data_IF_950599151384
#
_entry.id   IF_950599151384
#
_cell.length_a   1.000
_cell.length_b   1.000
_cell.length_c   1.000
_cell.angle_alpha   90.00
_cell.angle_beta   90.00
_cell.angle_gamma   90.00
#
_symmetry.space_group_name_H-M   'P 1'
#
loop_
_entity.id
_entity.type
_entity.pdbx_description
1 polymer ?
#
# COMPACT_ATOMS: atom_id res chain seq x y z
N UNK A 1 0.18 20.95 26.97
CA UNK A 1 0.18 21.04 25.33
C UNK A 1 -1.27 19.97 24.93
N UNK A 2 -2.31 19.90 23.95
CA UNK A 2 -3.26 19.24 23.78
C UNK A 2 -2.74 18.11 23.21
N UNK A 3 -3.07 16.89 23.90
CA UNK A 3 -2.27 15.36 23.36
C UNK A 3 -2.49 15.67 21.91
N UNK A 4 -2.09 14.91 20.99
CA UNK A 4 -1.99 14.65 19.44
C UNK A 4 -1.71 13.20 19.25
N UNK A 5 -2.47 12.95 18.04
CA UNK A 5 -2.67 12.16 17.43
C UNK A 5 -1.20 11.83 16.75
N UNK A 6 -0.87 10.40 15.89
CA UNK A 6 0.19 10.37 15.24
C UNK A 6 -0.10 11.53 13.72
N UNK A 7 -1.36 11.25 13.40
CA UNK A 7 -2.21 12.10 12.48
C UNK A 7 -1.54 13.29 12.66
N UNK A 8 -2.20 14.55 13.38
CA UNK A 8 -2.17 15.74 14.12
C UNK A 8 -0.53 15.73 14.09
N UNK A 9 0.84 15.46 14.39
CA UNK A 9 1.61 15.24 14.87
C UNK A 9 2.28 15.46 12.71
N UNK A 10 2.40 14.61 12.35
CA UNK A 10 2.39 14.45 10.76
C UNK A 10 1.66 15.68 10.25
N UNK A 11 0.75 16.19 10.33
CA UNK A 11 -0.01 17.03 9.55
C UNK A 11 0.53 18.31 9.93
N UNK A 12 0.60 18.66 11.36
CA UNK A 12 1.47 19.50 11.56
C UNK A 12 2.46 20.26 11.39
N UNK A 13 3.50 19.14 11.42
CA UNK A 13 5.09 19.29 10.83
C UNK A 13 5.11 19.58 9.43
N UNK A 14 4.14 19.24 8.15
CA UNK A 14 3.99 19.44 6.69
C UNK A 14 3.26 21.00 6.39
N UNK A 15 2.45 21.82 7.06
CA UNK A 15 1.91 22.41 6.91
C UNK A 15 2.78 24.18 6.93
N UNK A 16 2.90 24.05 5.35
CA UNK A 16 3.31 25.70 5.13
C UNK A 16 2.53 27.20 5.29
N UNK A 17 1.22 26.82 5.23
CA UNK A 17 0.29 27.85 5.30
C UNK A 17 -0.72 26.76 5.18
N UNK A 18 -1.63 27.78 6.14
CA UNK A 18 -3.14 27.55 6.63
C UNK A 18 -4.30 28.77 6.15
N UNK A 19 -5.39 28.20 5.42
CA UNK A 19 -6.00 29.67 5.47
C UNK A 19 -7.35 29.22 6.36
N UNK A 20 -8.14 30.49 6.06
CA UNK A 20 -9.16 30.33 7.45
C UNK A 20 -10.31 29.20 7.37
N UNK A 21 -10.89 28.37 6.28
CA UNK A 21 -11.42 27.82 5.73
C UNK A 21 -10.76 26.11 5.93
N UNK A 22 -9.29 26.08 7.00
CA UNK A 22 -9.07 24.67 6.66
C UNK A 22 -8.32 24.32 5.96
N UNK A 23 -8.46 25.09 4.55
CA UNK A 23 -7.63 24.61 3.43
C UNK A 23 -6.08 24.87 3.79
N UNK A 24 -5.17 23.97 3.88
CA UNK A 24 -3.64 24.01 3.94
C UNK A 24 -2.95 23.61 2.79
N UNK A 25 -1.64 24.54 2.15
CA UNK A 25 -0.60 23.99 1.80
C UNK A 25 -0.05 23.35 2.38
N UNK A 26 0.46 21.82 1.86
CA UNK A 26 1.23 20.95 2.37
C UNK A 26 2.16 20.25 1.73
N UNK A 27 3.74 20.99 2.47
CA UNK A 27 4.53 20.08 1.60
C UNK A 27 4.88 18.74 1.68
N UNK A 28 5.67 18.26 0.64
CA UNK A 28 5.63 16.41 -0.01
C UNK A 28 7.21 16.48 0.22
N UNK A 29 7.71 16.09 0.73
CA UNK A 29 8.95 14.99 1.08
C UNK A 29 9.64 14.17 -0.21
N UNK A 30 8.31 13.27 -0.64
CA UNK A 30 8.81 12.39 -1.37
C UNK A 30 7.69 12.24 -2.37
N UNK A 31 8.32 12.55 -3.48
CA UNK A 31 7.35 11.94 -4.72
C UNK A 31 7.68 10.68 -5.65
N UNK A 32 6.84 9.50 -5.34
CA UNK A 32 7.15 8.51 -6.30
C UNK A 32 6.52 8.81 -7.63
N UNK A 33 7.14 7.90 -8.65
CA UNK A 33 6.40 8.23 -10.05
C UNK A 33 6.52 6.87 -10.78
N UNK A 34 5.55 7.00 -11.54
CA UNK A 34 4.99 5.47 -11.97
C UNK A 34 5.04 6.04 -13.90
N UNK A 35 4.85 5.13 -15.35
CA UNK A 35 5.05 5.60 -15.89
C UNK A 35 3.11 5.37 -16.38
N UNK A 36 2.09 5.47 -15.64
CA UNK A 36 0.87 5.90 -16.22
C UNK A 36 0.49 6.96 -15.90
N UNK A 37 0.45 7.38 -14.91
CA UNK A 37 0.03 8.93 -14.21
C UNK A 37 0.65 10.13 -14.62
N UNK A 38 2.24 9.78 -14.37
CA UNK A 38 3.16 11.14 -14.92
C UNK A 38 3.09 11.87 -16.27
N UNK A 39 2.87 11.12 -17.85
CA UNK A 39 3.53 11.52 -18.81
C UNK A 39 2.59 12.82 -18.82
N UNK A 40 1.05 12.92 -18.51
CA UNK A 40 0.23 14.68 -19.07
C UNK A 40 1.21 15.14 -17.82
N UNK A 41 1.46 15.19 -16.91
CA UNK A 41 2.12 16.37 -15.73
C UNK A 41 3.58 16.64 -16.21
N UNK A 42 4.52 16.09 -17.07
CA UNK A 42 5.63 16.48 -17.41
C UNK A 42 5.50 17.46 -18.63
N UNK A 43 4.40 17.12 -19.75
CA UNK A 43 4.17 17.53 -20.38
C UNK A 43 3.37 19.15 -20.01
N UNK A 44 2.68 18.88 -18.97
CA UNK A 44 1.96 20.29 -18.55
C UNK A 44 3.31 21.65 -18.03
N UNK A 45 4.34 21.05 -17.48
CA UNK A 45 5.77 21.17 -17.48
C UNK A 45 6.36 21.90 -18.23
N UNK A 46 6.74 21.42 -19.18
CA UNK A 46 7.12 21.93 -20.68
C UNK A 46 6.39 22.74 -21.50
N UNK A 47 5.23 22.77 -21.44
CA UNK A 47 4.17 23.76 -21.93
C UNK A 47 3.92 24.76 -21.41
N UNK A 48 4.05 24.80 -19.97
CA UNK A 48 4.33 25.94 -19.42
C UNK A 48 5.82 26.47 -18.74
N UNK A 49 6.35 26.02 -19.18
CA UNK A 49 8.40 26.48 -19.35
C UNK A 49 8.50 26.28 -17.49
N UNK A 50 7.89 25.31 -17.01
CA UNK A 50 8.07 25.29 -15.37
C UNK A 50 9.52 23.89 -15.40
N UNK A 51 10.40 24.69 -14.72
CA UNK A 51 11.33 22.96 -14.11
C UNK A 51 10.51 22.26 -12.95
N UNK A 52 11.29 21.23 -13.04
CA UNK A 52 10.66 20.74 -11.59
C UNK A 52 11.76 21.12 -10.48
N UNK A 53 11.02 21.69 -9.36
CA UNK A 53 11.23 22.28 -8.22
C UNK A 53 12.97 21.61 -7.43
N UNK A 54 12.29 20.42 -7.25
CA UNK A 54 13.07 19.62 -6.10
C UNK A 54 13.65 18.04 -7.31
N UNK A 55 14.43 17.88 -7.85
CA UNK A 55 14.19 16.46 -8.07
C UNK A 55 14.83 15.69 -7.66
N UNK A 56 15.52 15.76 -6.32
CA UNK A 56 15.93 14.65 -5.20
C UNK A 56 15.36 14.26 -4.38
N UNK A 57 13.78 15.35 -4.75
CA UNK A 57 12.47 14.17 -3.99
C UNK A 57 11.89 13.47 -4.51
N UNK A 58 12.26 13.62 -6.05
CA UNK A 58 11.16 12.55 -7.02
C UNK A 58 12.22 11.38 -7.00
N UNK A 59 11.07 10.14 -7.11
CA UNK A 59 11.89 8.58 -7.51
C UNK A 59 11.13 8.10 -8.20
N UNK A 60 11.68 7.37 -9.53
CA UNK A 60 10.98 6.80 -10.76
C UNK A 60 11.14 5.37 -10.68
N UNK A 61 9.99 4.66 -10.93
CA UNK A 61 10.33 3.31 -11.59
C UNK A 61 9.11 2.90 -12.35
N UNK A 62 9.10 2.18 -13.57
CA UNK A 62 8.41 1.37 -14.43
C UNK A 62 8.04 -0.06 -13.66
N UNK A 63 6.60 -0.16 -13.60
CA UNK A 63 6.05 -0.97 -12.78
C UNK A 63 5.00 -1.83 -13.17
N UNK A 64 3.97 -0.61 -14.03
CA UNK A 64 2.20 -1.51 -14.83
C UNK A 64 2.39 -2.04 -15.74
N UNK A 65 3.48 -1.34 -16.53
CA UNK A 65 3.64 -2.03 -18.16
C UNK A 65 4.76 -2.76 -18.23
N UNK A 66 5.83 -3.30 -16.96
CA UNK A 66 6.97 -4.31 -17.36
C UNK A 66 6.48 -5.51 -17.27
N UNK A 67 6.71 -6.31 -18.54
CA UNK A 67 6.56 -7.71 -18.60
C UNK A 67 6.67 -8.49 -17.75
N UNK A 68 5.98 -9.55 -17.16
CA UNK A 68 6.37 -10.64 -16.37
C UNK A 68 6.68 -12.23 -17.14
N UNK A 69 7.01 -12.14 -18.50
CA UNK A 69 8.10 -12.76 -19.06
C UNK A 69 8.99 -12.74 -19.32
N UNK A 70 9.60 -13.33 -20.24
CA UNK A 70 11.13 -12.69 -21.28
C UNK A 70 10.86 -11.04 -21.21
N UNK A 71 12.01 -10.32 -20.58
CA UNK A 71 12.34 -8.83 -21.10
C UNK A 71 13.11 -8.82 -22.26
N UNK A 72 13.84 -9.99 -22.45
CA UNK A 72 14.83 -9.66 -23.06
C UNK A 72 15.01 -9.13 -24.68
N UNK A 73 14.02 -9.14 -25.29
CA UNK A 73 13.08 -8.18 -26.14
C UNK A 73 12.31 -7.24 -25.90
N UNK A 74 12.01 -6.69 -24.82
CA UNK A 74 11.89 -5.43 -24.80
C UNK A 74 10.40 -5.73 -24.42
N UNK A 75 9.47 -4.32 -24.55
CA UNK A 75 8.17 -4.58 -24.22
C UNK A 75 7.21 -4.89 -25.74
N UNK A 76 6.73 -5.73 -25.84
CA UNK A 76 6.14 -6.55 -27.24
C UNK A 76 4.81 -5.10 -27.46
N UNK A 77 4.33 -5.40 -26.51
CA UNK A 77 2.91 -4.31 -26.38
C UNK A 77 3.27 -2.76 -26.97
N UNK A 78 3.06 -2.50 -27.92
CA UNK A 78 3.26 -0.72 -28.41
C UNK A 78 2.63 0.44 -27.27
N UNK A 79 1.39 -0.17 -26.64
CA UNK A 79 0.68 0.85 -26.13
C UNK A 79 1.70 0.65 -24.40
N UNK A 80 1.92 -0.37 -23.61
CA UNK A 80 2.84 -0.51 -22.78
C UNK A 80 4.26 -0.01 -23.19
N UNK A 81 4.82 -0.20 -24.13
CA UNK A 81 5.81 0.46 -24.49
C UNK A 81 6.30 1.96 -24.52
N UNK A 82 5.16 3.24 -25.42
CA UNK A 82 5.35 3.84 -25.30
C UNK A 82 5.11 4.84 -23.61
N UNK A 83 4.71 4.20 -22.93
CA UNK A 83 4.05 4.52 -21.95
C UNK A 83 5.76 4.74 -20.96
N UNK A 84 6.52 3.33 -21.14
CA UNK A 84 7.95 3.04 -20.00
C UNK A 84 8.80 4.40 -20.65
N UNK A 85 8.47 3.96 -22.53
CA UNK A 85 9.53 5.00 -22.89
C UNK A 85 9.40 6.52 -22.14
N UNK A 86 8.36 6.70 -22.57
CA UNK A 86 7.89 8.21 -22.34
C UNK A 86 8.47 8.88 -20.80
N UNK A 87 8.40 7.61 -19.74
CA UNK A 87 8.82 8.00 -18.24
C UNK A 87 10.26 8.00 -18.66
N UNK A 88 11.14 7.10 -19.52
CA UNK A 88 12.41 7.28 -19.11
C UNK A 88 13.10 8.44 -19.71
N UNK A 89 12.25 8.95 -21.00
CA UNK A 89 13.08 10.50 -21.38
C UNK A 89 12.42 11.47 -20.23
N UNK A 90 11.11 10.98 -20.42
CA UNK A 90 10.80 12.97 -19.06
C UNK A 90 11.47 12.61 -17.51
N UNK A 91 11.97 11.47 -17.40
CA UNK A 91 12.98 11.06 -15.93
C UNK A 91 14.27 11.77 -16.80
N UNK A 92 14.89 11.41 -17.58
CA UNK A 92 16.52 12.20 -18.10
C UNK A 92 15.61 13.39 -18.63
N UNK A 93 15.14 14.01 -19.06
CA UNK A 93 14.90 15.44 -19.44
C UNK A 93 14.94 16.35 -18.15
N UNK A 94 14.31 15.95 -16.96
CA UNK A 94 14.10 16.73 -15.52
C UNK A 94 15.13 16.13 -14.89
N UNK A 95 15.94 15.34 -14.97
CA UNK A 95 16.89 14.85 -14.00
C UNK A 95 16.64 13.97 -12.64
N UNK A 96 15.04 13.58 -12.84
CA UNK A 96 14.76 12.34 -12.02
C UNK A 96 15.29 10.81 -11.79
N UNK A 97 15.53 10.67 -10.35
CA UNK A 97 16.62 9.22 -10.25
C UNK A 97 15.21 8.16 -10.72
N UNK A 98 15.58 6.65 -11.85
CA UNK A 98 14.88 6.32 -12.19
C UNK A 98 15.69 4.91 -12.23
N UNK A 99 14.59 3.78 -11.43
CA UNK A 99 14.99 2.56 -11.43
C UNK A 99 14.41 2.00 -12.80
N UNK A 100 14.54 2.26 -14.01
CA UNK A 100 14.43 1.52 -15.05
C UNK A 100 14.41 0.23 -15.43
N UNK A 101 14.00 -0.66 -16.60
CA UNK A 101 13.49 -1.94 -16.51
C UNK A 101 14.49 -2.90 -16.13
N UNK A 102 16.31 -2.57 -16.70
CA UNK A 102 17.18 -3.07 -16.69
C UNK A 102 17.75 -3.04 -15.38
N UNK A 103 17.46 -1.94 -13.99
CA UNK A 103 17.93 -1.79 -13.03
C UNK A 103 17.57 -3.10 -12.21
N UNK A 104 18.26 -3.68 -11.22
CA UNK A 104 18.13 -4.42 -10.66
C UNK A 104 17.38 -4.27 -9.65
N UNK A 105 17.24 -3.33 -9.14
CA UNK A 105 15.93 -2.42 -8.17
C UNK A 105 14.70 -2.18 -8.56
N UNK A 106 14.49 -2.27 -9.94
CA UNK A 106 13.07 -2.33 -10.28
C UNK A 106 11.97 -3.17 -9.93
N UNK A 107 11.17 -2.41 -9.58
CA UNK A 107 10.00 -2.96 -8.98
C UNK A 107 8.74 -2.05 -8.94
N UNK A 108 7.70 -2.91 -7.77
CA UNK A 108 6.65 -2.24 -7.63
C UNK A 108 6.64 -0.76 -7.11
N UNK A 109 5.97 0.07 -7.37
CA UNK A 109 6.88 1.59 -6.53
C UNK A 109 7.11 1.45 -4.99
N UNK A 110 5.67 1.02 -4.48
CA UNK A 110 5.30 0.54 -3.16
C UNK A 110 5.84 0.00 -2.45
N UNK A 111 6.61 -1.55 -3.15
CA UNK A 111 7.49 -2.29 -2.23
C UNK A 111 8.99 -1.64 -2.77
N UNK A 112 9.73 -1.10 -4.27
CA UNK A 112 10.85 -0.77 -4.22
C UNK A 112 10.88 0.78 -2.80
N UNK A 113 10.12 1.07 -3.30
CA UNK A 113 10.15 2.45 -2.49
C UNK A 113 11.10 2.33 -0.94
N UNK A 114 10.38 1.24 -0.23
CA UNK A 114 10.96 1.41 1.13
C UNK A 114 11.96 0.34 1.21
N UNK A 115 11.91 -0.53 0.21
CA UNK A 115 13.24 -1.35 0.16
C UNK A 115 14.70 -0.86 -0.11
N UNK A 116 14.19 0.58 -0.85
CA UNK A 116 15.61 1.85 -1.17
C UNK A 116 16.01 2.51 -0.19
N UNK A 117 14.63 2.71 1.06
CA UNK A 117 14.89 3.94 2.48
C UNK A 117 14.48 5.26 1.49
N UNK A 118 13.41 5.11 0.96
CA UNK A 118 12.92 6.48 -0.19
C UNK A 118 11.81 6.90 0.93
N UNK A 119 11.42 5.87 1.60
CA UNK A 119 10.22 6.48 2.49
C UNK A 119 10.82 6.34 4.33
N UNK A 120 10.93 7.16 4.94
CA UNK A 120 10.87 7.31 5.96
C UNK A 120 10.04 7.85 6.79
N UNK A 121 10.32 7.36 8.27
CA UNK A 121 9.10 7.84 9.26
C UNK A 121 8.72 9.53 9.28
N UNK A 122 7.80 9.89 9.47
CA UNK A 122 7.31 11.04 9.40
C UNK A 122 7.56 12.36 8.50
N UNK A 123 7.42 11.51 7.10
CA UNK A 123 7.61 12.13 6.05
C UNK A 123 6.38 11.61 5.31
N UNK A 124 6.01 13.11 4.31
CA UNK A 124 4.89 13.33 3.65
C UNK A 124 5.01 12.43 1.74
N UNK A 125 4.29 11.41 1.81
CA UNK A 125 4.83 10.80 0.67
C UNK A 125 3.80 10.65 -0.41
N UNK A 126 3.66 10.80 -1.34
CA UNK A 126 2.72 11.12 -2.87
C UNK A 126 3.01 10.53 -3.95
N UNK A 127 2.08 9.99 -4.22
CA UNK A 127 2.07 9.45 -5.97
C UNK A 127 1.16 8.81 -6.30
N UNK A 128 1.07 9.11 -7.96
CA UNK A 128 0.12 9.05 -8.70
C UNK A 128 -0.92 7.71 -8.57
N UNK A 129 -1.21 7.00 -7.89
CA UNK A 129 -1.23 5.36 -7.37
C UNK A 129 -1.91 5.57 -6.07
N UNK A 130 -3.29 4.85 -5.75
CA UNK A 130 -4.00 4.55 -4.97
C UNK A 130 -3.83 4.28 -3.65
N UNK A 131 -2.52 3.18 -3.51
CA UNK A 131 -2.05 2.41 -2.73
C UNK A 131 -1.30 3.21 -2.28
N UNK A 132 -0.56 4.08 -2.36
CA UNK A 132 0.44 4.92 -1.81
C UNK A 132 0.15 5.31 -0.25
N UNK A 133 -1.34 4.81 0.35
CA UNK A 133 -1.10 4.32 1.43
C UNK A 133 -0.24 3.57 2.33
N UNK A 134 0.19 2.69 1.57
CA UNK A 134 1.20 1.70 2.01
C UNK A 134 2.16 1.96 2.75
N UNK A 135 3.01 3.18 2.30
CA UNK A 135 3.90 4.20 3.17
C UNK A 135 3.56 4.42 4.72
N UNK A 136 2.41 4.50 5.23
CA UNK A 136 1.87 5.12 6.17
C UNK A 136 2.50 3.70 7.44
N UNK A 137 2.77 2.32 6.83
CA UNK A 137 3.29 1.79 7.76
C UNK A 137 4.71 1.92 8.38
N UNK A 138 5.71 3.05 7.53
CA UNK A 138 6.84 3.89 8.32
C UNK A 138 6.15 4.81 9.18
N UNK A 139 4.70 5.24 9.91
CA UNK A 139 4.32 6.42 10.75
C UNK A 139 4.60 7.78 9.36
N UNK A 140 4.26 7.31 8.07
CA UNK A 140 4.76 8.52 7.14
C UNK A 140 3.13 9.39 6.48
N UNK A 141 2.50 10.26 6.17
CA UNK A 141 1.43 10.81 6.13
C UNK A 141 1.54 10.41 4.51
N UNK A 142 1.00 9.24 3.91
CA UNK A 142 1.09 8.90 2.73
C UNK A 142 -0.12 8.60 1.63
N UNK A 143 -0.59 9.54 0.75
CA UNK A 143 -1.85 9.18 -0.35
C UNK A 143 -1.16 9.43 -1.51
N UNK A 144 -2.67 8.72 -2.44
CA UNK A 144 -2.56 8.58 -3.84
C UNK A 144 -2.96 9.80 -4.36
N UNK A 145 -2.83 10.56 -5.13
CA UNK A 145 -2.99 11.97 -6.24
C UNK A 145 -3.25 11.59 -7.16
N UNK A 146 -3.82 12.56 -7.74
CA UNK A 146 -4.34 12.80 -9.22
C UNK A 146 -3.24 13.17 -10.66
N UNK A 147 -3.70 12.92 -11.52
CA UNK A 147 -2.65 13.49 -12.22
C UNK A 147 -2.23 15.33 -12.28
N UNK A 148 -3.06 16.10 -12.21
CA UNK A 148 -3.18 17.66 -11.56
C UNK A 148 -2.32 17.50 -10.63
N UNK A 149 -2.47 16.98 -9.55
CA UNK A 149 -1.91 17.15 -8.38
C UNK A 149 -0.42 16.47 -8.33
N UNK A 150 0.08 15.59 -9.47
CA UNK A 150 1.44 15.02 -9.51
C UNK A 150 1.97 16.26 -10.37
N UNK A 151 0.98 17.24 -11.67
CA UNK A 151 2.53 18.29 -11.82
C UNK A 151 2.94 18.90 -10.83
N UNK A 152 1.69 19.37 -9.93
CA UNK A 152 1.89 20.52 -8.59
C UNK A 152 3.00 20.08 -8.01
N UNK A 153 2.89 19.17 -7.37
CA UNK A 153 4.00 18.22 -6.65
C UNK A 153 5.53 18.43 -7.53
N UNK A 154 5.44 18.22 -8.92
CA UNK A 154 6.68 18.41 -9.69
C UNK A 154 7.17 20.20 -9.58
N UNK A 155 6.46 20.81 -9.82
CA UNK A 155 6.57 22.46 -9.94
C UNK A 155 7.38 22.87 -8.69
N UNK A 156 6.09 22.59 -7.49
CA UNK A 156 6.11 23.12 -6.03
C UNK A 156 6.63 22.03 -4.89
N UNK A 157 6.41 21.09 -5.12
CA UNK A 157 6.87 20.25 -3.92
C UNK A 157 5.67 20.40 -2.32
N UNK A 158 4.20 21.04 -2.96
CA UNK A 158 3.28 21.38 -2.15
C UNK A 158 2.26 21.12 -2.72
N UNK A 159 0.82 20.79 -2.08
CA UNK A 159 -0.24 20.21 -2.42
C UNK A 159 -1.19 21.15 -1.58
N UNK A 160 -2.33 21.52 -2.45
CA UNK A 160 -3.61 21.89 -1.48
C UNK A 160 -3.92 20.83 -0.88
N UNK A 161 -4.57 20.58 0.39
CA UNK A 161 -4.97 19.72 1.07
C UNK A 161 -6.03 20.28 2.23
N UNK A 162 -7.38 19.35 2.85
CA UNK A 162 -8.01 19.61 3.28
C UNK A 162 -7.84 18.42 4.40
N UNK A 163 -7.40 19.11 5.77
CA UNK A 163 -7.40 18.02 6.86
C UNK A 163 -8.26 16.84 6.67
N UNK A 164 -7.92 15.92 7.02
CA UNK A 164 -9.60 14.22 7.13
C UNK A 164 -9.64 14.48 8.96
N UNK A 165 -11.13 13.51 9.00
CA UNK A 165 -11.39 13.39 10.63
C UNK A 165 -10.02 12.30 10.83
N UNK A 166 -9.99 12.09 12.19
CA UNK A 166 -8.71 10.99 13.00
C UNK A 166 -9.79 9.71 12.73
N UNK A 167 -9.57 8.25 12.73
CA UNK A 167 -10.30 7.07 12.91
C UNK A 167 -9.01 6.42 13.75
N UNK A 168 -9.37 6.26 14.70
CA UNK A 168 -8.35 4.79 15.32
C UNK A 168 -9.15 3.57 15.36
N UNK A 169 -8.56 2.62 14.43
CA UNK A 169 -8.76 1.03 14.24
C UNK A 169 -7.81 0.32 15.10
N UNK A 170 -8.45 -0.29 16.23
CA UNK A 170 -7.90 -0.94 17.39
C UNK A 170 -7.59 -2.49 16.84
N UNK A 171 -6.83 -3.39 16.94
CA UNK A 171 -6.92 -4.57 16.31
C UNK A 171 -6.08 -5.41 18.16
N UNK A 172 -7.22 -6.04 18.49
CA UNK A 172 -6.80 -6.18 20.32
C UNK A 172 -6.49 -7.53 20.20
N UNK A 173 -5.42 -7.65 21.21
CA UNK A 173 -5.07 -8.92 21.92
C UNK A 173 -4.24 -9.69 20.34
N UNK A 174 -3.45 -10.71 20.53
CA UNK A 174 -2.90 -11.45 19.19
C UNK A 174 -3.50 -12.05 18.13
N UNK A 175 -2.96 -12.35 17.25
CA UNK A 175 -4.05 -12.98 16.07
C UNK A 175 -3.75 -14.56 15.93
N UNK A 176 -5.12 -15.18 15.90
CA UNK A 176 -4.66 -16.41 16.28
C UNK A 176 -3.99 -17.74 15.23
N UNK A 177 -3.71 -18.71 15.15
CA UNK A 177 -2.70 -19.21 14.00
C UNK A 177 -3.20 -19.05 12.71
N UNK A 178 -2.42 -19.07 11.63
CA UNK A 178 -2.60 -18.90 10.33
C UNK A 178 -3.48 -17.31 10.15
N UNK A 179 -3.35 -16.74 10.79
CA UNK A 179 -3.99 -15.48 10.37
C UNK A 179 -2.85 -14.74 10.09
N UNK A 180 -3.03 -13.70 9.33
CA UNK A 180 -1.90 -12.91 8.74
C UNK A 180 -2.59 -11.25 8.29
N UNK A 181 -1.33 -10.61 8.56
CA UNK A 181 -1.54 -9.08 8.06
C UNK A 181 -2.76 -8.82 6.90
N UNK A 182 -2.75 -9.77 6.02
CA UNK A 182 -4.41 -9.68 4.86
C UNK A 182 -5.66 -10.31 5.65
N UNK A 183 -5.48 -11.04 6.36
CA UNK A 183 -6.28 -11.38 6.95
C UNK A 183 -7.30 -10.44 8.20
N UNK A 184 -5.93 -9.64 8.84
CA UNK A 184 -6.42 -8.90 9.64
C UNK A 184 -7.44 -7.19 8.76
N UNK A 185 -6.41 -6.73 8.03
CA UNK A 185 -7.08 -5.67 7.05
C UNK A 185 -8.62 -5.98 6.39
N UNK A 186 -8.75 -7.34 5.80
CA UNK A 186 -9.90 -7.91 5.45
C UNK A 186 -11.02 -8.24 6.31
N UNK A 187 -10.61 -8.30 7.77
CA UNK A 187 -11.76 -8.00 8.99
C UNK A 187 -12.08 -6.88 9.02
N UNK A 188 -10.99 -5.90 8.50
CA UNK A 188 -11.25 -4.43 9.32
C UNK A 188 -12.46 -3.87 8.34
N UNK A 189 -11.84 -4.31 6.49
CA UNK A 189 -12.68 -3.25 5.63
C UNK A 189 -13.88 -4.52 5.51
N UNK A 190 -14.41 -5.49 6.05
CA UNK A 190 -15.58 -6.09 6.31
C UNK A 190 -16.71 -6.23 7.45
N UNK A 191 -15.68 -5.09 8.29
CA UNK A 191 -16.53 -4.59 9.27
C UNK A 191 -16.69 -3.45 8.90
N UNK A 192 -16.23 -2.25 8.44
CA UNK A 192 -16.57 -1.05 8.09
C UNK A 192 -16.83 -0.51 7.15
N UNK A 193 -16.92 -1.88 5.97
CA UNK A 193 -17.14 -1.52 4.93
C UNK A 193 -16.24 -0.48 3.55
N UNK A 194 -16.62 -0.73 2.57
CA UNK A 194 -15.73 0.10 1.37
C UNK A 194 -15.64 1.79 1.55
N UNK A 195 -16.61 2.11 2.29
CA UNK A 195 -16.99 3.86 2.62
C UNK A 195 -16.49 4.05 3.89
N UNK A 196 -16.54 2.75 5.23
CA UNK A 196 -16.35 3.67 6.91
C UNK A 196 -15.00 4.14 7.23
N UNK A 197 -13.99 4.90 6.30
CA UNK A 197 -12.77 5.10 6.28
C UNK A 197 -13.52 6.63 5.15
N UNK A 198 -13.90 6.78 4.56
CA UNK A 198 -14.55 8.14 4.04
C UNK A 198 -14.04 9.48 4.47
N UNK A 199 -13.62 10.61 4.45
CA UNK A 199 -12.75 11.62 4.96
C UNK A 199 -12.63 10.87 6.05
N UNK A 200 -11.91 10.37 6.88
CA UNK A 200 -10.74 9.66 7.76
C UNK A 200 -9.39 9.49 7.14
N UNK A 201 -8.75 9.77 7.94
CA UNK A 201 -7.15 9.05 8.03
C UNK A 201 -7.30 7.73 8.66
N UNK A 202 -6.58 6.98 8.83
CA UNK A 202 -6.93 5.56 9.78
C UNK A 202 -5.49 5.52 10.52
N UNK A 203 -5.57 5.28 11.79
CA UNK A 203 -4.10 5.15 12.44
C UNK A 203 -4.82 3.76 13.00
N UNK A 204 -4.04 2.50 12.85
CA UNK A 204 -4.24 0.80 12.69
C UNK A 204 -3.35 0.96 13.98
N UNK A 205 -3.46 0.22 15.31
CA UNK A 205 -2.89 0.11 16.16
C UNK A 205 -3.58 -1.72 17.43
N UNK A 206 -3.14 -1.51 18.48
CA UNK A 206 -3.63 -2.98 19.11
C UNK A 206 -2.12 -3.95 19.11
N UNK A 207 -2.16 -4.54 19.79
CA UNK A 207 -1.34 -5.85 19.58
C UNK A 207 -0.82 -6.69 18.16
N UNK A 208 -2.07 -7.06 17.84
CA UNK A 208 -2.11 -7.93 16.31
C UNK A 208 -0.96 -6.63 15.41
N UNK A 209 -1.19 -5.46 15.45
CA UNK A 209 -0.59 -4.58 14.59
C UNK A 209 0.74 -4.52 14.72
N UNK A 210 0.98 -4.21 16.45
CA UNK A 210 2.46 -4.18 16.91
C UNK A 210 3.03 -5.86 16.69
N UNK A 211 2.63 -6.94 16.01
CA UNK A 211 3.17 -7.73 16.41
C UNK A 211 3.73 -8.29 14.65
N UNK A 212 2.89 -7.45 13.82
CA UNK A 212 3.31 -7.33 12.26
C UNK A 212 4.63 -6.99 12.30
N UNK A 213 5.59 -7.81 10.99
CA UNK A 213 6.55 -7.45 10.78
C UNK A 213 6.24 -5.86 9.86
N UNK A 214 7.26 -5.10 9.47
CA UNK A 214 7.43 -3.63 8.74
C UNK A 214 6.49 -3.81 7.05
N UNK A 215 6.65 -5.08 6.73
CA UNK A 215 6.08 -5.83 5.63
C UNK A 215 4.79 -6.38 5.94
N UNK A 216 4.16 -6.83 6.90
CA UNK A 216 2.48 -6.85 7.66
C UNK A 216 2.15 -5.29 7.57
N UNK A 217 2.54 -4.73 8.29
CA UNK A 217 1.92 -3.45 8.40
C UNK A 217 2.10 -2.82 6.65
N UNK A 218 2.90 -2.84 6.44
CA UNK A 218 2.79 -2.28 4.48
C UNK A 218 1.14 -2.95 3.79
N UNK A 219 0.94 -3.98 3.66
CA UNK A 219 -0.41 -4.88 4.02
C UNK A 219 -1.44 -4.41 4.57
N UNK A 220 -1.52 -4.02 5.63
CA UNK A 220 -2.40 -3.60 6.27
C UNK A 220 -2.67 -1.84 5.94
N UNK A 221 -1.89 -1.02 5.67
CA UNK A 221 -1.74 0.55 5.08
C UNK A 221 -1.83 0.46 3.77
N UNK A 222 -1.68 -0.35 2.76
CA UNK A 222 -2.04 -0.22 1.65
C UNK A 222 -3.57 -0.53 1.39
N UNK A 223 -4.15 -1.49 2.37
CA UNK A 223 -5.45 -1.81 2.22
C UNK A 223 -6.73 -0.84 2.65
N UNK A 224 -6.10 0.77 3.11
CA UNK A 224 -6.70 1.69 3.42
C UNK A 224 -7.67 1.94 3.11
N UNK A 225 -7.22 2.21 1.58
CA UNK A 225 -8.17 2.87 0.52
C UNK A 225 -9.24 2.00 -0.29
N UNK A 226 -8.87 0.68 0.16
CA UNK A 226 -9.92 -0.15 -0.21
C UNK A 226 -11.27 0.01 1.20
N UNK A 227 -11.10 0.76 2.07
CA UNK A 227 -11.71 0.56 3.61
C UNK A 227 -12.60 2.55 2.77
N UNK A 228 -11.87 2.89 2.34
CA UNK A 228 -12.34 4.00 1.81
C UNK A 228 -11.59 5.76 2.59
N UNK A 229 -10.34 5.50 3.26
CA UNK A 229 -9.34 6.30 3.53
C UNK A 229 -8.64 6.28 2.90
N UNK A 230 -8.16 7.71 2.76
CA UNK A 230 -7.60 8.52 1.84
C UNK A 230 -5.38 8.15 2.06
N UNK A 231 -5.42 7.84 3.56
CA UNK A 231 -4.11 7.35 4.63
C UNK A 231 -4.29 6.30 5.44
N UNK A 232 -3.50 5.64 5.34
CA UNK A 232 -3.63 4.64 6.54
C UNK A 232 -1.98 4.42 7.06
N UNK A 233 -1.78 4.53 8.61
CA UNK A 233 -0.09 4.78 9.47
C UNK A 233 -0.49 3.25 10.72
N UNK A 234 0.57 3.50 10.68
CA UNK A 234 1.12 2.55 12.23
C UNK A 234 2.02 3.45 12.91
N UNK A 235 2.20 3.72 14.09
CA UNK A 235 3.31 4.37 14.58
C UNK A 235 4.70 4.04 14.91
N UNK A 236 5.41 4.51 15.04
CA UNK A 236 6.58 4.17 15.16
C UNK A 236 7.63 3.37 15.82
N UNK A 237 8.07 2.09 15.88
CA UNK A 237 8.76 1.64 17.01
C UNK A 237 9.69 1.07 16.57
N UNK A 238 10.32 -0.08 17.13
CA UNK A 238 12.56 -0.66 16.82
C UNK A 238 12.37 -1.19 15.58
N UNK A 239 11.27 -2.30 15.37
CA UNK A 239 11.00 -2.66 14.10
C UNK A 239 10.77 -1.83 12.83
N UNK A 240 10.71 -0.56 13.15
CA UNK A 240 10.42 0.66 11.68
C UNK A 240 11.77 0.99 11.67
N UNK A 241 12.47 1.32 13.10
CA UNK A 241 14.03 2.03 12.71
C UNK A 241 15.14 0.87 12.41
N UNK A 242 14.83 -0.19 12.91
CA UNK A 242 15.96 -1.38 11.81
C UNK A 242 15.28 -1.15 10.87
N UNK A 243 13.71 -1.49 10.02
CA UNK A 243 13.71 -1.96 8.75
C UNK A 243 14.37 -0.71 8.32
N UNK A 244 14.64 0.13 8.25
CA UNK A 244 15.13 1.40 7.70
C UNK A 244 16.71 1.68 7.91
N UNK A 245 17.14 1.28 8.64
CA UNK A 245 18.79 1.29 8.99
C UNK A 245 19.60 0.87 7.68
N UNK A 246 20.67 1.62 7.16
CA UNK A 246 21.73 0.71 6.45
C UNK A 246 21.20 1.18 5.05
N UNK A 247 19.37 1.54 4.61
CA UNK A 247 19.49 1.76 3.58
C UNK A 247 19.63 2.75 2.75
N UNK A 248 20.11 2.89 1.12
CA UNK A 248 20.23 3.06 0.37
C UNK A 248 19.92 5.05 0.84
N UNK A 249 18.60 5.30 0.92
CA UNK A 249 18.23 6.40 1.28
C UNK A 249 18.08 6.57 2.96
N UNK A 250 18.72 5.90 3.87
CA UNK A 250 18.41 6.29 4.62
C UNK A 250 19.50 7.21 5.54
N UNK A 251 19.02 8.43 6.31
CA UNK A 251 20.06 8.99 7.20
C UNK A 251 21.44 8.54 7.38
N UNK A 252 22.26 9.43 7.12
CA UNK A 252 23.64 8.81 6.97
C UNK A 252 24.19 8.83 8.71
N UNK A 253 25.30 7.92 8.85
CA UNK A 253 25.63 8.08 10.11
C UNK A 253 25.71 9.04 10.99
N UNK A 254 26.25 10.25 10.64
CA UNK A 254 26.19 11.90 11.34
C UNK A 254 24.64 11.83 11.85
N UNK A 255 23.76 11.64 10.86
CA UNK A 255 22.46 12.22 11.75
C UNK A 255 21.47 10.95 11.67
N UNK A 256 21.72 9.98 11.87
CA UNK A 256 21.21 8.97 12.59
C UNK A 256 20.61 8.62 13.77
N UNK A 257 21.37 9.14 14.67
CA UNK A 257 20.69 9.41 15.94
C UNK A 257 19.57 10.24 16.20
N UNK A 258 20.32 11.83 15.59
CA UNK A 258 18.94 12.78 15.52
C UNK A 258 17.55 11.96 14.71
N UNK A 259 17.87 11.64 13.86
CA UNK A 259 16.29 11.09 12.67
C UNK A 259 15.78 9.93 13.85
N UNK A 260 16.53 9.30 14.34
CA UNK A 260 15.83 8.00 15.39
C UNK A 260 15.49 8.27 16.73
N UNK A 261 15.65 9.62 17.20
CA UNK A 261 15.30 10.51 18.17
C UNK A 261 13.94 11.02 18.06
N UNK A 262 13.97 11.78 16.62
CA UNK A 262 12.56 11.94 16.39
C UNK A 262 11.47 11.22 16.05
N UNK A 263 12.10 10.11 15.39
CA UNK A 263 11.01 9.07 15.03
C UNK A 263 10.33 8.64 16.10
N UNK A 264 11.13 8.34 17.31
CA UNK A 264 10.29 8.00 18.74
C UNK A 264 9.71 8.37 18.92
N UNK A 265 9.69 9.84 18.44
CA UNK A 265 8.16 10.91 18.98
C UNK A 265 7.03 10.34 18.08
N UNK A 266 7.49 9.68 17.21
CA UNK A 266 6.19 9.94 16.19
C UNK A 266 5.32 8.76 16.45
N UNK A 267 4.39 8.72 17.39
CA UNK A 267 2.91 8.04 18.24
C UNK A 267 2.13 8.98 18.37
N UNK A 268 0.78 8.31 18.35
CA UNK A 268 0.08 9.31 19.38
C UNK A 268 0.52 9.22 20.30
N UNK A 269 -0.15 10.88 21.27
CA UNK A 269 0.29 10.57 22.51
C UNK A 269 -1.27 10.10 23.22
N UNK A 270 -0.55 9.59 24.81
CA UNK A 270 -1.55 9.29 25.65
C UNK A 270 -2.44 10.27 26.18
N UNK A 271 -3.70 9.83 25.95
CA UNK A 271 -4.88 10.42 25.84
C UNK A 271 -5.22 11.45 24.37
N UNK A 272 -4.67 11.18 23.62
CA UNK A 272 -4.50 12.02 22.11
C UNK A 272 -6.27 11.33 21.75
N UNK A 273 -7.32 12.40 21.51
CA UNK A 273 -8.79 11.93 21.01
C UNK A 273 -8.61 12.08 19.44
N UNK A 274 -9.66 10.48 19.12
CA UNK A 274 -9.72 10.45 17.60
C UNK A 274 -11.53 10.79 17.92
N UNK A 275 -11.52 11.68 15.99
CA UNK A 275 -12.71 11.21 15.90
C UNK A 275 -13.99 10.49 15.89
N UNK A 276 -13.21 9.11 15.52
CA UNK A 276 -14.04 7.50 15.32
C UNK A 276 -12.67 6.72 16.00
N UNK A 277 -13.63 5.38 16.66
CA UNK A 277 -12.92 4.39 17.51
C UNK A 277 -13.68 3.24 17.53
N UNK A 278 -12.87 2.24 15.94
CA UNK A 278 -12.84 1.42 16.22
C UNK A 278 -12.26 -0.39 16.49
N UNK A 279 -13.24 -0.89 17.30
CA UNK A 279 -12.12 -2.07 18.58
C UNK A 279 -12.59 -3.48 18.12
N UNK A 280 -11.72 -4.30 17.21
CA UNK A 280 -12.02 -5.67 16.80
C UNK A 280 -10.85 -6.57 17.39
N UNK A 281 -11.74 -7.25 18.73
CA UNK A 281 -10.61 -8.45 18.90
C UNK A 281 -10.01 -9.22 18.25
N UNK A 282 -8.81 -9.15 18.31
CA UNK A 282 -7.72 -10.38 17.09
C UNK A 282 -8.24 -11.39 17.33
N UNK A 283 -8.64 -11.98 18.00
CA UNK A 283 -8.73 -13.52 18.62
C UNK A 283 -9.92 -13.69 17.37
N UNK A 284 -11.06 -13.15 16.93
CA UNK A 284 -12.30 -13.50 16.13
C UNK A 284 -12.07 -13.19 14.75
N UNK A 285 -10.76 -12.73 14.12
CA UNK A 285 -10.24 -12.88 12.97
C UNK A 285 -9.81 -14.28 12.66
N UNK A 286 -10.34 -15.08 11.79
CA UNK A 286 -9.99 -15.94 11.22
C UNK A 286 -9.26 -15.71 9.48
N UNK A 287 -8.74 -16.54 9.52
CA UNK A 287 -8.19 -16.78 7.81
C UNK A 287 -9.73 -16.11 6.65
N UNK A 288 -9.43 -14.98 6.04
CA UNK A 288 -10.52 -14.20 5.52
C UNK A 288 -10.28 -14.79 3.64
N UNK A 289 -10.94 -14.32 3.04
CA UNK A 289 -10.98 -14.59 1.74
C UNK A 289 -12.14 -13.46 1.43
N UNK A 290 -11.84 -12.49 0.06
CA UNK A 290 -12.86 -11.88 -0.36
C UNK A 290 -14.00 -13.11 -1.44
N UNK A 291 -15.09 -13.14 -1.80
CA UNK A 291 -15.82 -13.69 -2.66
C UNK A 291 -16.60 -12.87 -3.73
N UNK A 292 -16.55 -11.97 -3.51
CA UNK A 292 -17.39 -11.21 -4.53
C UNK A 292 -16.41 -10.51 -5.17
N UNK A 293 -17.05 -8.93 -5.68
CA UNK A 293 -16.26 -8.19 -6.55
C UNK A 293 -16.15 -6.88 -6.12
N UNK A 294 -16.19 -6.57 -4.97
CA UNK A 294 -15.63 -6.13 -3.88
C UNK A 294 -15.18 -5.98 -2.77
N UNK A 295 -13.72 -5.37 -2.21
CA UNK A 295 -12.95 -5.40 -0.81
C UNK A 295 -14.22 -6.15 0.11
N UNK A 296 -15.29 -5.45 0.78
CA UNK A 296 -15.85 -5.57 1.48
C UNK A 296 -17.08 -6.87 1.93
N UNK A 297 -17.24 -7.73 0.45
CA UNK A 297 -17.26 -9.11 0.53
C UNK A 297 -16.47 -9.81 0.74
N UNK A 298 -16.26 -10.00 2.19
CA UNK A 298 -15.11 -11.08 3.17
C UNK A 298 -15.75 -11.94 3.59
N UNK A 299 -15.67 -13.17 3.87
CA UNK A 299 -15.98 -14.02 4.59
C UNK A 299 -14.73 -14.84 4.86
N UNK A 300 -14.87 -15.58 6.30
CA UNK A 300 -13.78 -16.62 6.44
C UNK A 300 -13.81 -17.61 5.97
N UNK A 301 -12.53 -18.32 5.98
CA UNK A 301 -12.09 -19.35 4.73
C UNK A 301 -13.37 -20.64 5.06
N UNK A 302 -13.36 -20.67 6.40
CA UNK A 302 -14.47 -22.21 7.20
C UNK A 302 -15.56 -21.41 6.62
N UNK A 303 -16.49 -20.60 6.16
CA UNK A 303 -18.05 -20.39 6.16
C UNK A 303 -17.90 -20.73 4.98
N UNK A 304 -19.32 -20.06 4.32
CA UNK A 304 -20.21 -20.33 3.15
C UNK A 304 -20.05 -18.64 2.09
N UNK A 305 -20.27 -19.05 0.96
CA UNK A 305 -20.95 -17.70 0.39
C UNK A 305 -22.31 -17.25 1.25
N UNK A 306 -22.16 -16.14 1.23
CA UNK A 306 -23.11 -15.47 2.00
C UNK A 306 -24.83 -15.56 1.06
N UNK A 307 -25.84 -15.35 1.63
CA UNK A 307 -26.86 -15.63 0.91
C UNK A 307 -27.34 -14.14 1.05
N UNK A 308 -27.29 -13.17 -0.18
CA UNK A 308 -28.34 -11.85 -0.34
C UNK A 308 -30.04 -12.19 0.30
N UNK A 309 -30.59 -13.60 0.69
CA UNK A 309 -31.77 -13.27 1.51
C UNK A 309 -31.47 -12.88 2.67
N UNK A 310 -30.54 -13.06 3.37
CA UNK A 310 -30.08 -12.47 4.66
C UNK A 310 -29.31 -11.41 5.07
N UNK A 311 -29.28 -10.58 3.54
CA UNK A 311 -29.29 -8.93 3.42
C UNK A 311 -29.78 -7.90 3.77
N UNK A 312 -30.30 -7.52 5.25
CA UNK A 312 -31.29 -6.69 5.91
C UNK A 312 -30.95 -5.33 4.68
N UNK A 313 -29.88 -4.78 3.84
CA UNK A 313 -29.79 -3.70 3.63
C UNK A 313 -30.41 -3.95 1.58
N UNK A 314 -31.29 -3.34 0.51
CA UNK A 314 -31.58 -3.96 -0.33
C UNK A 314 -30.53 -3.64 -0.84
N UNK A 315 -29.68 -2.41 -0.59
CA UNK A 315 -29.17 -2.06 -1.97
C UNK A 315 -27.71 -3.36 -1.93
N UNK A 316 -27.22 -3.54 -0.81
CA UNK A 316 -25.63 -4.59 -0.32
C UNK A 316 -26.80 -5.99 -1.33
N UNK A 317 -27.61 -6.24 -0.74
CA UNK A 317 -28.53 -7.30 -1.45
C UNK A 317 -28.72 -7.49 -2.81
N UNK A 318 -28.67 -6.54 -3.42
CA UNK A 318 -28.84 -6.08 -4.75
C UNK A 318 -27.01 -6.56 -5.24
N UNK A 319 -26.16 -5.91 -4.53
CA UNK A 319 -24.85 -5.96 -5.02
C UNK A 319 -24.09 -7.45 -5.10
N UNK A 320 -24.96 -7.53 -4.21
CA UNK A 320 -24.40 -9.10 -3.63
C UNK A 320 -24.94 -10.60 -4.86
N UNK A 321 -25.91 -9.95 -5.16
CA UNK A 321 -26.71 -10.90 -6.21
C UNK A 321 -26.34 -10.62 -7.72
N UNK A 322 -25.81 -9.00 -8.17
CA UNK A 322 -24.63 -8.90 -9.17
C UNK A 322 -23.59 -9.54 -9.02
N UNK A 323 -22.91 -9.36 -7.75
CA UNK A 323 -21.40 -10.28 -7.21
C UNK A 323 -21.57 -11.85 -7.74
N UNK A 324 -22.48 -12.54 -7.31
CA UNK A 324 -23.03 -13.94 -7.88
C UNK A 324 -22.90 -13.85 -8.96
N UNK A 325 -23.50 -13.61 -9.47
CA UNK A 325 -24.12 -13.56 -11.30
C UNK A 325 -22.43 -12.78 -12.12
N UNK A 326 -22.01 -12.48 -11.50
CA UNK A 326 -20.24 -11.99 -12.27
C UNK A 326 -19.65 -13.11 -11.85
N UNK A 327 -19.69 -13.57 -10.62
CA UNK A 327 -18.09 -14.25 -9.88
C UNK A 327 -19.15 -15.67 -10.53
N UNK A 328 -20.05 -16.07 -11.41
CA UNK A 328 -20.36 -17.70 -11.43
C UNK A 328 -21.02 -18.28 -10.07
N UNK A 329 -21.13 -17.95 -8.99
CA UNK A 329 -21.39 -18.78 -7.77
C UNK A 329 -22.46 -18.71 -6.96
N UNK A 330 -22.82 -19.52 -6.48
CA UNK A 330 -24.75 -19.82 -5.79
C UNK A 330 -24.05 -19.41 -4.34
N UNK A 331 -25.27 -19.17 -3.44
CA UNK A 331 -25.45 -18.89 -2.30
C UNK A 331 -24.99 -20.10 -1.19
N UNK A 332 -24.63 -20.00 -0.02
CA UNK A 332 -24.40 -21.32 0.86
C UNK A 332 -23.14 -22.33 -0.21
N UNK A 333 -22.87 -22.20 -0.67
CA UNK A 333 -21.44 -22.61 -1.48
C UNK A 333 -20.34 -22.87 -0.07
N UNK A 334 -20.31 -23.66 0.27
CA UNK A 334 -18.85 -23.34 0.92
C UNK A 334 -17.74 -22.89 0.27
N UNK A 335 -17.15 -21.67 0.84
CA UNK A 335 -15.52 -21.50 0.72
C UNK A 335 -14.73 -22.66 -0.18
N UNK A 336 -14.85 -23.43 0.72
CA UNK A 336 -13.53 -24.30 0.04
C UNK A 336 -14.03 -25.14 -0.99
N UNK A 337 -15.44 -25.39 -1.27
CA UNK A 337 -15.58 -26.09 -2.21
C UNK A 337 -15.61 -24.89 -3.97
N UNK A 338 -15.21 -24.01 -3.55
CA UNK A 338 -15.01 -22.86 -4.90
C UNK A 338 -13.71 -23.57 -5.76
N UNK A 339 -14.23 -23.91 -6.98
CA UNK A 339 -12.84 -24.19 -7.96
C UNK A 339 -11.94 -23.57 -8.48
N UNK A 340 -10.60 -23.09 -8.45
CA UNK A 340 -9.84 -22.25 -9.09
C UNK A 340 -9.40 -23.35 -10.04
N UNK A 341 -9.22 -21.76 -10.84
CA UNK A 341 -8.61 -22.04 -11.88
C UNK A 341 -7.10 -21.14 -12.04
N UNK A 342 -6.79 -20.49 -11.80
CA UNK A 342 -6.11 -19.54 -11.66
C UNK A 342 -5.55 -19.08 -10.27
N UNK A 343 -4.20 -19.25 -9.86
CA UNK A 343 -3.58 -18.98 -8.79
C UNK A 343 -2.60 -17.30 -9.03
N UNK A 344 -2.50 -16.70 -8.23
CA UNK A 344 -1.53 -15.68 -8.54
C UNK A 344 -1.18 -15.19 -6.72
N UNK A 345 0.54 -15.31 -6.45
CA UNK A 345 1.07 -14.50 -5.32
C UNK A 345 2.10 -13.54 -5.93
N UNK A 346 2.03 -12.58 -5.41
CA UNK A 346 1.87 -11.41 -5.22
C UNK A 346 1.42 -10.40 -5.69
N UNK A 347 1.68 -9.10 -6.24
CA UNK A 347 1.05 -7.47 -6.32
C UNK A 347 1.52 -6.51 -5.14
N UNK A 348 1.21 -5.28 -5.80
CA UNK A 348 1.65 -4.17 -4.50
C UNK A 348 1.54 -4.63 -3.08
N UNK A 349 0.38 -5.33 -2.99
CA UNK A 349 -0.36 -5.74 -1.12
C UNK A 349 0.72 -6.84 -0.58
N UNK A 350 1.13 -7.79 -1.59
CA UNK A 350 1.89 -8.88 -0.58
C UNK A 350 2.61 -9.83 -2.27
N UNK A 351 4.02 -8.72 -2.13
CA UNK A 351 4.87 -9.42 -3.00
C UNK A 351 6.65 -9.86 -2.34
N UNK A 352 6.25 -9.57 -1.15
CA UNK A 352 7.85 -9.06 -0.31
C UNK A 352 8.30 -10.54 -0.17
N UNK A 353 9.81 -10.69 0.61
CA UNK A 353 9.81 -12.32 0.66
C UNK A 353 9.23 -12.65 1.98
N UNK A 354 8.86 -11.95 3.14
CA UNK A 354 7.68 -12.61 4.11
C UNK A 354 6.58 -13.41 3.50
N UNK A 355 5.58 -13.06 2.58
CA UNK A 355 4.53 -13.45 1.48
C UNK A 355 5.46 -14.65 0.79
N UNK A 356 6.44 -14.46 0.36
CA UNK A 356 7.00 -15.44 -0.60
C UNK A 356 7.54 -17.03 0.24
N UNK A 357 8.02 -16.63 1.44
CA UNK A 357 8.37 -17.89 2.38
C UNK A 357 6.85 -18.25 3.20
N UNK A 358 6.21 -17.72 3.44
CA UNK A 358 4.97 -18.03 3.70
C UNK A 358 4.02 -18.90 2.57
N UNK A 359 4.32 -18.55 1.39
CA UNK A 359 3.44 -19.23 0.30
C UNK A 359 4.43 -20.44 -0.01
N UNK A 360 6.27 -20.53 0.47
CA UNK A 360 6.64 -21.55 0.33
C UNK A 360 6.40 -22.68 1.30
N UNK A 361 6.44 -22.25 2.25
CA UNK A 361 6.16 -22.58 3.86
C UNK A 361 4.91 -23.59 3.55
N UNK A 362 4.14 -23.49 2.99
CA UNK A 362 2.62 -24.05 2.30
C UNK A 362 2.52 -24.75 0.92
N UNK A 363 3.60 -24.43 0.05
CA UNK A 363 3.59 -25.07 -1.05
C UNK A 363 4.80 -26.68 -0.78
N UNK A 364 5.43 -26.45 0.20
CA UNK A 364 6.58 -27.36 0.25
C UNK A 364 5.98 -28.71 0.43
N UNK A 365 6.84 -29.66 -0.45
CA UNK A 365 6.20 -31.11 -0.64
C UNK A 365 4.99 -31.27 -1.35
N UNK A 366 4.55 -30.68 -1.65
CA UNK A 366 2.81 -30.61 -2.28
C UNK A 366 2.90 -29.95 -4.02
N UNK A 367 2.06 -29.97 -4.89
CA UNK A 367 2.21 -30.05 -5.92
C UNK A 367 0.89 -29.20 -6.34
N UNK A 368 0.58 -27.64 -7.73
CA UNK A 368 0.20 -27.60 -7.93
C UNK A 368 -0.99 -28.79 -8.66
N UNK A 369 -2.32 -27.98 -8.39
CA UNK A 369 -3.47 -29.42 -8.74
C UNK A 369 -3.91 -29.16 -10.18
N UNK A 370 -3.87 -30.43 -10.88
CA UNK A 370 -4.21 -30.93 -12.07
C UNK A 370 -5.60 -29.93 -12.35
N UNK A 371 -6.38 -29.43 -12.13
CA UNK A 371 -7.24 -28.26 -12.01
C UNK A 371 -6.63 -26.66 -12.74
N UNK A 372 -5.92 -26.43 -11.73
CA UNK A 372 -5.25 -25.15 -11.96
C UNK A 372 -4.61 -24.94 -13.39
N UNK A 373 -5.14 -24.36 -14.32
CA UNK A 373 -4.57 -23.82 -15.72
C UNK A 373 -3.40 -22.99 -15.23
N UNK A 374 -2.95 -22.18 -14.59
CA UNK A 374 -2.12 -21.36 -13.87
C UNK A 374 -1.73 -20.69 -12.59
N UNK A 375 -0.40 -21.04 -12.44
CA UNK A 375 -0.09 -20.93 -10.85
C UNK A 375 1.12 -19.81 -11.05
N UNK A 376 1.02 -18.51 -10.86
CA UNK A 376 2.11 -16.86 -10.80
C UNK A 376 2.79 -17.08 -9.83
N UNK A 377 3.97 -16.76 -9.47
CA UNK A 377 4.57 -16.16 -8.55
C UNK A 377 5.38 -15.10 -8.75
N UNK A 378 5.29 -13.74 -8.22
CA UNK A 378 5.57 -12.13 -8.62
C UNK A 378 6.20 -11.34 -7.86
N UNK A 379 7.63 -11.80 -7.27
CA UNK A 379 8.54 -10.90 -6.43
C UNK A 379 7.75 -9.80 -6.73
N UNK A 380 7.64 -8.58 -5.63
CA UNK A 380 7.72 -7.09 -6.09
C UNK A 380 9.20 -6.56 -6.20
N UNK A 381 9.63 -7.26 -6.36
CA UNK A 381 10.91 -6.33 -6.73
C UNK A 381 11.89 -6.99 -7.56
N UNK A 382 13.15 -6.78 -7.83
CA UNK A 382 14.14 -7.62 -8.96
C UNK A 382 15.37 -7.54 -7.38
N UNK A 383 14.98 -6.92 -6.41
CA UNK A 383 16.01 -7.27 -5.19
C UNK A 383 15.23 -8.37 -4.45
N UNK A 384 13.97 -8.58 -4.28
CA UNK A 384 13.40 -9.66 -3.68
C UNK A 384 13.52 -10.83 -4.27
N UNK A 385 12.91 -10.85 -5.75
CA UNK A 385 13.35 -12.01 -6.32
C UNK A 385 14.49 -12.62 -5.78
N UNK A 386 15.74 -11.68 -6.57
CA UNK A 386 17.48 -12.21 -5.92
C UNK A 386 17.22 -12.90 -4.49
N UNK A 387 16.79 -12.35 -3.75
CA UNK A 387 16.88 -12.40 -2.07
C UNK A 387 15.76 -14.53 -2.43
N UNK A 388 15.01 -14.09 -2.34
CA UNK A 388 13.98 -15.75 -3.15
C UNK A 388 14.33 -16.86 -3.51
N UNK A 389 15.25 -16.40 -4.64
CA UNK A 389 16.25 -17.50 -5.43
C UNK A 389 17.43 -17.50 -4.52
N UNK A 390 18.00 -16.90 -3.55
CA UNK A 390 19.30 -17.36 -2.75
C UNK A 390 18.96 -18.03 -1.65
N UNK A 391 17.58 -18.10 -1.24
CA UNK A 391 16.83 -18.64 -0.03
C UNK A 391 16.55 -19.94 -0.94
N UNK A 392 16.92 -20.24 -1.78
CA UNK A 392 16.18 -21.54 -2.64
C UNK A 392 14.27 -21.41 -3.09
N UNK A 393 13.59 -20.36 -2.79
CA UNK A 393 11.98 -20.37 -2.29
C UNK A 393 11.58 -21.01 -3.80
N UNK A 394 12.41 -19.98 -5.13
CA UNK A 394 12.15 -20.60 -6.47
C UNK A 394 12.04 -21.85 -6.79
N UNK A 395 12.72 -22.60 -5.50
CA UNK A 395 12.80 -24.22 -6.35
C UNK A 395 11.64 -25.16 -5.40
N UNK A 396 11.07 -24.57 -5.01
CA UNK A 396 9.52 -24.98 -4.04
C UNK A 396 8.54 -24.49 -4.64
#
# INVERSE_FOLDING_TARGET
MKAKTLYDKLWESHVVREEPDGTALLYIDRHLVHEVTSPQAFEGLRLANRPVWRASANLATADHNVPTTDRSKGIADPVSRIQVETLDQNCADFRILEFGMNDPRQGIVHVMGPEQGATLPGMTVVCGDSHTSTHGAFGALAHGIGTSEVEHVLATQCLIQKKSKSMLVVVDGPAGPGVTAKDIVLAVIGRIGTAGGTGYAIEFSGQAIRDLSIEGRMTVCNMAIEAGARAGFVAVDDKTIEYVKGRPFAPSAQHWDQAVAYWQTLHSDDGAEFDEVVVIPAAQILPQVTWGTSPEMVSPVSDKVPDPRDEADPVKADGMRRALSYMGLEAGTPITQIRLDKVFIGSCTNSRIEDLRAAAAIARGRKVAESVKQALVVPGSGLVKAQAEQEGLHKV
#
